data_IF_471071486078
#
_entry.id   IF_471071486078
#
_cell.length_a   1.000
_cell.length_b   1.000
_cell.length_c   1.000
_cell.angle_alpha   90.00
_cell.angle_beta   90.00
_cell.angle_gamma   90.00
#
_symmetry.space_group_name_H-M   'P 1'
#
loop_
_entity.id
_entity.type
_entity.pdbx_description
1 polymer ?
#
# COMPACT_ATOMS: atom_id res chain seq x y z
N UNK A 1 -0.28 -21.70 -24.74
CA UNK A 1 -1.91 -22.08 -24.65
C UNK A 1 -2.22 -20.90 -23.67
N UNK A 2 -3.28 -20.03 -24.20
CA UNK A 2 -3.69 -19.24 -22.67
C UNK A 2 -5.09 -19.53 -22.43
N UNK A 3 -5.85 -19.24 -20.93
CA UNK A 3 -7.07 -19.79 -20.79
C UNK A 3 -8.13 -17.98 -20.61
N UNK A 4 -9.34 -18.58 -20.53
CA UNK A 4 -9.86 -17.26 -20.26
C UNK A 4 -10.27 -17.38 -18.62
N UNK A 5 -9.94 -16.17 -18.20
CA UNK A 5 -10.35 -15.77 -16.52
C UNK A 5 -11.43 -14.64 -16.56
N UNK A 6 -12.80 -15.41 -16.02
CA UNK A 6 -14.16 -14.53 -15.93
C UNK A 6 -13.91 -13.84 -14.70
N UNK A 7 -14.10 -12.73 -14.04
CA UNK A 7 -14.55 -12.26 -12.45
C UNK A 7 -15.97 -12.06 -12.35
N UNK A 8 -16.35 -12.59 -11.26
CA UNK A 8 -18.17 -12.25 -11.18
C UNK A 8 -17.77 -11.22 -9.87
N UNK A 9 -18.50 -11.13 -9.70
CA UNK A 9 -20.01 -10.46 -10.20
C UNK A 9 -19.62 -9.67 -11.76
N UNK A 10 -18.52 -9.13 -11.97
CA UNK A 10 -18.89 -8.25 -13.05
C UNK A 10 -18.97 -8.68 -14.57
N UNK A 11 -19.08 -9.87 -14.37
CA UNK A 11 -18.71 -11.12 -15.73
C UNK A 11 -17.54 -10.53 -16.52
N UNK A 12 -16.74 -9.73 -16.36
CA UNK A 12 -15.71 -9.56 -17.18
C UNK A 12 -14.61 -10.66 -17.69
N UNK A 13 -13.96 -10.58 -18.88
CA UNK A 13 -13.26 -11.56 -18.73
C UNK A 13 -11.70 -11.15 -19.62
N UNK A 14 -10.69 -12.36 -19.38
CA UNK A 14 -9.12 -11.58 -19.74
C UNK A 14 -8.28 -12.97 -19.89
N UNK A 15 -7.87 -12.96 -21.04
CA UNK A 15 -6.93 -13.79 -21.49
C UNK A 15 -5.66 -14.28 -20.72
N UNK A 16 -5.32 -15.05 -19.95
CA UNK A 16 -3.88 -15.54 -19.08
C UNK A 16 -3.12 -16.17 -20.00
N UNK A 17 -1.77 -16.35 -20.02
CA UNK A 17 -1.00 -17.72 -20.34
C UNK A 17 -0.97 -18.42 -19.42
N UNK A 18 -0.67 -19.79 -20.00
CA UNK A 18 -0.25 -20.95 -19.00
C UNK A 18 0.13 -20.77 -17.64
N UNK A 19 1.33 -20.17 -17.75
CA UNK A 19 2.30 -20.21 -16.85
C UNK A 19 2.34 -18.86 -16.22
N UNK A 20 1.30 -17.72 -16.64
CA UNK A 20 1.09 -16.32 -16.11
C UNK A 20 0.30 -16.43 -15.20
N UNK A 21 0.69 -15.79 -13.53
CA UNK A 21 -0.03 -15.37 -12.64
C UNK A 21 -1.47 -14.38 -13.06
N UNK A 22 -2.53 -15.22 -12.74
CA UNK A 22 -3.83 -14.32 -12.85
C UNK A 22 -4.01 -12.90 -12.88
N UNK A 23 -3.18 -12.20 -11.51
CA UNK A 23 -3.05 -10.80 -11.36
C UNK A 23 -2.10 -10.60 -12.28
N UNK A 24 -1.25 -10.55 -12.76
CA UNK A 24 0.40 -10.40 -14.01
C UNK A 24 -0.54 -10.21 -15.05
N UNK A 25 -1.31 -10.92 -15.80
CA UNK A 25 -2.23 -10.91 -16.68
C UNK A 25 -3.15 -9.96 -16.53
N UNK A 26 -3.75 -9.50 -15.29
CA UNK A 26 -5.04 -8.34 -15.26
C UNK A 26 -4.20 -7.35 -15.05
N UNK A 27 -3.08 -6.97 -14.69
CA UNK A 27 -2.30 -5.89 -14.28
C UNK A 27 -1.83 -5.33 -16.10
N UNK A 28 -1.24 -6.50 -16.70
CA UNK A 28 -0.56 -6.14 -18.07
C UNK A 28 -2.23 -5.34 -18.98
N UNK A 29 -3.10 -6.27 -18.90
CA UNK A 29 -4.91 -5.73 -19.49
C UNK A 29 -5.61 -4.26 -19.04
N UNK A 30 -4.65 -4.50 -17.66
CA UNK A 30 -5.93 -2.97 -17.18
C UNK A 30 -6.94 -3.74 -16.66
N UNK A 31 -6.81 -4.53 -15.85
CA UNK A 31 -8.38 -5.57 -14.82
C UNK A 31 -8.09 -4.62 -13.95
N UNK A 32 -8.72 -4.17 -13.06
CA UNK A 32 -8.63 -3.32 -11.66
C UNK A 32 -8.81 -4.47 -10.61
N UNK A 33 -8.29 -5.79 -10.47
CA UNK A 33 -8.36 -6.72 -9.20
C UNK A 33 -7.72 -5.92 -7.95
N UNK A 34 -8.22 -6.61 -6.69
CA UNK A 34 -7.72 -6.06 -5.68
C UNK A 34 -5.92 -6.47 -5.78
N UNK A 35 -4.78 -5.49 -5.01
CA UNK A 35 -3.64 -6.22 -4.90
C UNK A 35 -3.04 -5.24 -3.67
N UNK A 36 -1.76 -5.64 -2.84
CA UNK A 36 -0.97 -5.29 -2.63
C UNK A 36 0.14 -5.80 -3.08
N UNK A 37 1.05 -6.50 -2.32
CA UNK A 37 2.66 -6.83 -2.68
C UNK A 37 3.06 -7.53 -4.00
N UNK A 38 1.85 -8.48 -4.65
CA UNK A 38 2.20 -9.08 -5.54
C UNK A 38 2.58 -10.69 -5.84
N UNK A 39 3.53 -10.98 -4.31
CA UNK A 39 4.46 -11.49 -4.47
C UNK A 39 3.77 -12.56 -2.87
N UNK A 40 2.77 -12.79 -3.31
CA UNK A 40 2.44 -14.10 -2.44
C UNK A 40 2.24 -14.04 -0.82
N UNK A 41 2.67 -12.43 0.00
CA UNK A 41 2.96 -12.61 0.98
C UNK A 41 1.89 -11.18 1.69
N UNK A 42 1.05 -10.79 1.66
CA UNK A 42 0.05 -10.10 2.42
C UNK A 42 -1.17 -10.65 1.96
N UNK A 43 -2.02 -11.53 1.27
CA UNK A 43 -3.12 -12.00 0.82
C UNK A 43 -4.03 -10.94 0.94
N UNK A 44 -3.96 -9.82 0.35
CA UNK A 44 -4.46 -8.42 -0.45
C UNK A 44 -5.41 -8.88 -1.85
N UNK A 45 -4.92 -10.08 -2.31
CA UNK A 45 -5.41 -10.24 -3.79
C UNK A 45 -6.70 -11.48 -3.56
N UNK A 46 -6.16 -12.18 -2.03
CA UNK A 46 -7.09 -13.27 -2.02
C UNK A 46 -8.56 -13.55 -2.22
N UNK A 47 -9.07 -14.89 -3.04
CA UNK A 47 -10.34 -14.33 -3.57
C UNK A 47 -10.88 -15.87 -3.95
N UNK A 48 -12.10 -15.87 -3.97
CA UNK A 48 -12.73 -17.26 -3.98
C UNK A 48 -12.55 -17.81 -5.74
N UNK A 49 -12.20 -19.31 -6.04
CA UNK A 49 -12.43 -19.64 -7.18
C UNK A 49 -13.73 -20.47 -7.32
N UNK A 50 -14.00 -19.93 -8.12
CA UNK A 50 -15.42 -20.67 -8.11
C UNK A 50 -15.70 -21.82 -9.45
N UNK A 51 -14.79 -21.63 -10.29
CA UNK A 51 -14.27 -22.62 -11.27
C UNK A 51 -13.42 -22.59 -11.57
N UNK A 52 -13.15 -23.87 -12.38
CA UNK A 52 -11.51 -24.06 -12.84
C UNK A 52 -10.18 -24.90 -11.87
N UNK A 53 -9.22 -24.66 -12.54
CA UNK A 53 -8.35 -25.39 -11.90
C UNK A 53 -7.04 -24.45 -12.14
N UNK A 54 -6.17 -24.06 -10.51
CA UNK A 54 -4.94 -23.23 -10.90
C UNK A 54 -3.60 -24.08 -10.68
N UNK A 55 -2.45 -24.01 -10.50
CA UNK A 55 -1.20 -24.15 -9.62
C UNK A 55 -0.91 -23.24 -8.94
N UNK A 56 -0.70 -22.94 -7.63
CA UNK A 56 0.28 -21.51 -7.22
C UNK A 56 1.73 -21.80 -6.83
N UNK A 57 2.27 -20.75 -7.22
CA UNK A 57 4.08 -20.70 -6.79
C UNK A 57 3.68 -20.58 -5.07
N UNK A 58 5.09 -20.41 -4.85
CA UNK A 58 5.23 -19.72 -3.79
C UNK A 58 4.57 -18.99 -2.92
N UNK A 59 4.11 -19.38 -1.47
CA UNK A 59 3.48 -17.81 -0.61
C UNK A 59 3.27 -18.30 0.89
N UNK A 60 2.83 -17.16 1.38
CA UNK A 60 2.99 -17.58 2.88
C UNK A 60 1.51 -18.25 3.84
N UNK A 61 1.90 -18.90 4.35
CA UNK A 61 0.62 -19.63 4.88
C UNK A 61 -0.37 -18.05 5.53
N UNK A 62 0.40 -17.57 6.39
CA UNK A 62 -0.95 -15.94 6.77
C UNK A 62 -1.67 -15.22 5.58
N UNK A 63 -0.99 -15.65 4.18
CA UNK A 63 -1.65 -15.28 3.36
C UNK A 63 -2.54 -16.19 2.56
N UNK A 64 -2.51 -17.25 2.31
CA UNK A 64 -3.27 -18.39 2.17
C UNK A 64 -2.88 -19.73 2.81
N UNK A 65 -3.97 -20.07 3.62
CA UNK A 65 -3.45 -21.43 3.98
C UNK A 65 -4.18 -22.06 3.90
N UNK A 66 -3.19 -24.09 3.85
CA UNK A 66 -3.70 -24.99 3.13
C UNK A 66 -5.18 -25.54 3.56
N UNK A 67 -5.40 -24.88 4.52
CA UNK A 67 -7.42 -25.01 4.34
C UNK A 67 -7.74 -24.11 4.00
N UNK A 68 -7.33 -22.85 3.66
CA UNK A 68 -7.88 -21.96 2.77
C UNK A 68 -8.07 -22.28 1.19
N UNK A 69 -7.01 -22.56 1.10
CA UNK A 69 -6.82 -23.49 -0.49
C UNK A 69 -7.72 -24.53 -0.56
N UNK A 70 -7.71 -25.70 0.36
CA UNK A 70 -8.59 -26.98 -0.06
C UNK A 70 -9.83 -26.25 0.45
N UNK A 71 -10.76 -24.98 0.82
CA UNK A 71 -11.76 -24.45 0.40
C UNK A 71 -12.06 -23.58 -0.69
N UNK A 72 -11.14 -23.68 -1.86
CA UNK A 72 -11.08 -23.67 -3.22
C UNK A 72 -10.61 -21.47 -2.71
N UNK A 73 -10.00 -21.22 -1.87
CA UNK A 73 -9.45 -19.47 -2.11
C UNK A 73 -8.67 -19.88 -2.54
N UNK A 74 -7.95 -18.24 -3.55
CA UNK A 74 -6.25 -18.77 -4.27
C UNK A 74 -6.14 -17.31 -4.21
N UNK A 75 -4.75 -16.94 -4.38
CA UNK A 75 -3.96 -15.86 -4.49
C UNK A 75 -3.83 -15.80 -5.92
N UNK A 76 -4.66 -14.72 -6.63
CA UNK A 76 -4.23 -14.60 -7.55
C UNK A 76 -2.50 -14.21 -8.12
N UNK A 77 -2.05 -13.40 -7.72
CA UNK A 77 -0.64 -13.19 -7.83
C UNK A 77 0.13 -13.94 -8.28
N UNK A 78 -0.08 -15.57 -7.19
CA UNK A 78 0.69 -16.32 -7.15
C UNK A 78 -0.04 -17.76 -7.93
N UNK A 79 -1.25 -17.59 -8.71
CA UNK A 79 -2.18 -18.69 -9.04
C UNK A 79 -1.95 -18.38 -10.86
N UNK A 80 -1.51 -19.91 -11.35
CA UNK A 80 -1.56 -19.60 -12.61
C UNK A 80 -2.74 -21.16 -13.47
N UNK A 81 -3.06 -20.38 -14.09
CA UNK A 81 -4.26 -20.96 -14.64
C UNK A 81 -4.13 -22.64 -14.88
N UNK A 82 -4.58 -23.68 -15.43
CA UNK A 82 -4.64 -24.82 -16.02
C UNK A 82 -5.81 -25.30 -16.52
N UNK A 83 -7.30 -24.63 -16.57
CA UNK A 83 -7.83 -24.38 -17.14
C UNK A 83 -8.83 -22.72 -17.39
N UNK A 84 -10.07 -22.84 -17.81
CA UNK A 84 -10.64 -21.75 -17.71
C UNK A 84 -10.97 -21.23 -16.16
N UNK A 85 -10.89 -20.10 -15.89
CA UNK A 85 -11.55 -19.96 -14.66
C UNK A 85 -12.18 -19.03 -14.18
N UNK A 86 -12.94 -19.29 -13.20
CA UNK A 86 -14.12 -18.53 -12.80
C UNK A 86 -13.75 -17.94 -11.39
N UNK A 87 -13.53 -16.58 -10.76
CA UNK A 87 -13.05 -16.38 -9.89
C UNK A 87 -14.29 -14.83 -8.85
N UNK A 88 -14.27 -14.87 -7.58
CA UNK A 88 -15.47 -13.96 -7.28
C UNK A 88 -14.44 -12.98 -6.67
N UNK A 89 -14.39 -11.61 -7.53
CA UNK A 89 -13.49 -10.66 -6.80
C UNK A 89 -14.19 -9.56 -7.03
N UNK A 90 -14.07 -8.22 -5.91
CA UNK A 90 -14.71 -7.24 -6.88
C UNK A 90 -13.83 -6.32 -7.36
N UNK A 91 -13.76 -5.90 -8.59
CA UNK A 91 -12.88 -4.85 -9.32
C UNK A 91 -13.53 -3.67 -8.53
N UNK A 92 -11.41 -3.02 -8.20
CA UNK A 92 -11.19 -1.98 -7.99
C UNK A 92 -11.56 -0.67 -9.21
N UNK A 93 -12.62 -0.08 -9.09
CA UNK A 93 -12.78 1.26 -9.73
C UNK A 93 -11.15 2.23 -9.55
N UNK A 94 -11.23 2.10 -11.00
CA UNK A 94 -9.76 3.39 -11.25
C UNK A 94 -8.36 2.55 -11.05
N UNK A 95 -8.19 1.15 -10.68
CA UNK A 95 -7.09 0.46 -10.44
C UNK A 95 -6.80 -0.46 -11.87
N UNK A 96 -5.60 0.21 -12.82
CA UNK A 96 -5.57 -0.17 -14.42
C UNK A 96 -5.65 0.62 -15.06
N UNK A 97 -6.13 1.90 -14.83
CA UNK A 97 -6.64 3.31 -15.53
C UNK A 97 -5.42 3.76 -16.42
N UNK A 98 -4.34 3.35 -15.42
CA UNK A 98 -2.67 3.98 -15.67
C UNK A 98 -2.31 2.72 -16.59
N UNK A 99 -1.59 2.94 -17.35
CA UNK A 99 -0.23 1.88 -17.75
C UNK A 99 0.69 1.40 -16.68
N UNK A 100 1.34 0.88 -16.90
CA UNK A 100 2.47 0.55 -16.15
C UNK A 100 3.44 0.76 -16.59
N UNK A 101 4.25 1.76 -16.50
CA UNK A 101 5.62 1.99 -16.86
C UNK A 101 7.17 1.92 -16.41
N UNK A 102 8.17 1.48 -17.22
CA UNK A 102 9.36 1.52 -17.14
C UNK A 102 10.14 2.59 -17.21
N UNK A 103 10.57 3.65 -16.02
CA UNK A 103 11.14 5.38 -16.32
C UNK A 103 12.39 4.86 -15.93
N UNK A 104 13.52 5.59 -16.53
CA UNK A 104 14.84 6.12 -15.52
C UNK A 104 13.84 7.25 -14.58
N UNK A 105 14.98 7.19 -13.50
CA UNK A 105 14.76 8.37 -12.52
C UNK A 105 16.14 8.68 -12.07
N UNK A 106 15.97 9.82 -11.82
CA UNK A 106 17.64 10.55 -10.92
C UNK A 106 17.28 11.22 -9.54
N UNK A 107 17.89 10.50 -8.35
CA UNK A 107 18.06 11.04 -7.30
C UNK A 107 18.23 12.66 -7.41
N UNK A 108 16.99 13.46 -6.83
CA UNK A 108 17.18 14.68 -6.67
C UNK A 108 17.60 15.32 -4.82
N UNK A 109 17.14 14.32 -4.43
CA UNK A 109 17.73 14.72 -2.79
C UNK A 109 17.41 13.50 -1.56
N UNK A 110 18.05 13.75 -0.99
CA UNK A 110 18.07 12.40 0.31
C UNK A 110 18.04 13.23 1.37
N UNK A 111 17.08 13.66 2.29
CA UNK A 111 16.53 13.42 3.71
C UNK A 111 16.76 12.71 4.58
N UNK A 112 17.29 12.90 6.17
CA UNK A 112 17.08 12.15 6.91
C UNK A 112 16.79 12.58 7.97
N UNK A 113 15.58 12.73 8.09
CA UNK A 113 14.60 13.48 9.31
C UNK A 113 14.53 12.64 10.40
N UNK A 114 15.12 10.93 10.69
CA UNK A 114 15.44 10.48 11.43
C UNK A 114 16.37 9.44 11.58
N UNK A 115 17.07 8.77 11.78
CA UNK A 115 18.65 7.93 11.76
C UNK A 115 18.23 6.71 11.08
N UNK A 116 17.11 6.55 10.81
CA UNK A 116 16.68 4.58 10.56
C UNK A 116 15.57 5.53 8.63
N UNK A 117 15.29 6.56 8.60
CA UNK A 117 14.12 7.21 7.70
C UNK A 117 14.94 7.83 7.03
N UNK A 118 14.82 7.53 5.53
CA UNK A 118 14.71 8.25 4.60
C UNK A 118 13.78 9.04 3.66
N UNK A 119 13.75 10.32 3.24
CA UNK A 119 12.48 11.08 2.13
C UNK A 119 13.63 11.52 1.02
N UNK A 120 12.96 10.19 0.06
CA UNK A 120 13.95 10.22 -1.36
C UNK A 120 13.42 10.91 -2.52
N UNK A 121 13.83 12.02 -2.57
CA UNK A 121 12.81 12.50 -4.34
C UNK A 121 13.51 12.19 -5.40
N UNK A 122 13.16 11.90 -6.26
CA UNK A 122 13.26 11.29 -7.50
C UNK A 122 12.42 11.92 -8.67
N UNK A 123 13.32 12.92 -9.14
CA UNK A 123 12.62 13.31 -10.76
C UNK A 123 12.63 12.21 -12.15
N UNK A 124 11.64 12.69 -12.42
CA UNK A 124 10.92 11.46 -14.05
C UNK A 124 11.53 12.42 -14.76
N UNK A 125 11.75 11.53 -16.45
CA UNK A 125 11.70 12.43 -17.18
C UNK A 125 10.51 13.85 -17.70
N UNK A 126 11.42 14.78 -18.09
CA UNK A 126 10.94 15.71 -18.29
C UNK A 126 9.65 15.83 -19.71
N UNK A 127 8.56 16.26 -19.29
CA UNK A 127 7.25 16.20 -20.43
C UNK A 127 6.32 15.01 -20.39
N UNK A 128 7.07 13.72 -19.69
CA UNK A 128 6.44 12.06 -19.48
C UNK A 128 6.32 12.42 -17.80
N UNK A 129 4.99 12.58 -17.01
CA UNK A 129 4.99 12.11 -16.18
C UNK A 129 4.50 10.70 -16.03
N UNK A 130 4.50 10.05 -14.73
CA UNK A 130 3.86 9.10 -14.09
C UNK A 130 2.76 9.20 -13.79
N UNK A 131 1.56 9.18 -14.35
CA UNK A 131 0.59 9.32 -13.74
C UNK A 131 0.84 8.00 -13.01
N UNK A 132 -0.62 8.21 -11.68
CA UNK A 132 -1.07 7.54 -10.66
C UNK A 132 -2.12 7.86 -9.83
N UNK A 133 -2.39 7.40 -8.93
CA UNK A 133 -3.60 7.25 -7.94
C UNK A 133 -2.42 7.26 -6.42
N UNK A 134 -3.09 8.57 -5.66
CA UNK A 134 -2.40 8.85 -4.26
C UNK A 134 -2.77 7.36 -3.66
N UNK A 135 -1.39 7.03 -3.00
CA UNK A 135 -1.52 6.00 -2.34
C UNK A 135 -0.77 4.53 -2.97
N UNK A 136 -0.85 4.75 -4.41
CA UNK A 136 0.11 3.69 -5.38
C UNK A 136 1.28 3.74 -5.17
N UNK A 137 1.72 2.58 -5.11
CA UNK A 137 3.68 2.36 -5.75
C UNK A 137 4.21 2.43 -6.72
N UNK A 138 5.55 2.45 -6.47
CA UNK A 138 6.35 2.10 -7.21
C UNK A 138 7.58 0.77 -7.37
N UNK A 139 8.24 0.59 -8.07
CA UNK A 139 8.91 -0.73 -8.29
C UNK A 139 10.66 -0.30 -8.43
N UNK A 140 11.64 -0.03 -7.28
CA UNK A 140 13.02 -0.24 -8.21
C UNK A 140 12.97 -1.96 -8.87
N UNK A 141 13.98 -1.63 -9.71
CA UNK A 141 14.63 -2.57 -10.55
C UNK A 141 16.33 -2.33 -10.30
N UNK A 142 16.62 -3.32 -9.48
CA UNK A 142 18.32 -3.51 -9.38
C UNK A 142 19.07 -3.87 -10.30
N UNK A 143 20.11 -3.84 -10.31
CA UNK A 143 21.30 -3.98 -10.94
C UNK A 143 21.11 -5.37 -11.39
N UNK A 144 20.75 -6.62 -10.33
CA UNK A 144 20.47 -8.07 -10.24
C UNK A 144 19.58 -8.49 -10.78
N UNK A 145 18.42 -7.45 -11.13
CA UNK A 145 16.86 -7.98 -11.21
C UNK A 145 15.86 -7.84 -10.77
N UNK A 146 16.31 -7.99 -9.08
CA UNK A 146 15.56 -8.15 -7.98
C UNK A 146 14.60 -6.58 -7.70
N UNK A 147 13.73 -6.56 -7.11
CA UNK A 147 12.68 -5.33 -6.70
C UNK A 147 12.38 -5.03 -5.82
N UNK A 148 12.19 -3.93 -5.81
CA UNK A 148 12.08 -3.36 -4.40
C UNK A 148 10.75 -2.07 -4.43
N UNK A 149 9.58 -2.55 -3.62
CA UNK A 149 8.23 -1.49 -3.68
C UNK A 149 8.27 -0.65 -3.02
N UNK A 150 7.94 0.57 -3.20
CA UNK A 150 8.16 1.88 -2.27
C UNK A 150 6.73 2.79 -2.37
N UNK A 151 5.45 3.18 -1.70
CA UNK A 151 4.67 4.09 -1.88
C UNK A 151 5.22 5.25 -2.14
N UNK A 152 4.40 5.82 -2.82
CA UNK A 152 4.58 7.21 -3.66
C UNK A 152 3.95 8.02 -2.46
N UNK A 153 4.53 9.23 -1.79
CA UNK A 153 4.10 9.94 -0.72
C UNK A 153 3.78 11.73 -1.21
N UNK A 154 3.43 11.66 -2.33
CA UNK A 154 2.98 13.02 -2.56
C UNK A 154 2.00 12.56 -4.03
N UNK A 155 1.00 13.79 -3.85
CA UNK A 155 -0.23 13.17 -4.84
C UNK A 155 0.18 13.75 -6.01
N UNK A 156 -0.52 13.24 -7.31
CA UNK A 156 -0.07 13.05 -8.65
C UNK A 156 -0.26 14.97 -8.85
N UNK A 157 -0.94 15.48 -8.47
CA UNK A 157 -0.96 17.08 -8.78
C UNK A 157 0.76 17.83 -8.47
N UNK A 158 1.20 17.15 -7.61
CA UNK A 158 2.44 17.91 -7.02
C UNK A 158 3.59 17.83 -7.80
N UNK A 159 3.60 16.88 -8.64
CA UNK A 159 4.44 16.31 -9.92
C UNK A 159 4.91 17.60 -10.51
N UNK A 160 4.50 19.09 -10.69
CA UNK A 160 4.73 20.37 -11.34
C UNK A 160 5.08 20.22 -12.79
N UNK A 161 5.59 21.21 -12.81
CA UNK A 161 6.55 20.92 -14.37
C UNK A 161 7.75 20.17 -14.94
N UNK A 162 8.70 20.06 -13.54
CA UNK A 162 9.23 18.83 -13.25
C UNK A 162 9.20 18.07 -12.59
N UNK A 163 8.63 16.60 -13.43
CA UNK A 163 8.02 15.77 -12.53
C UNK A 163 8.53 14.75 -11.41
N UNK A 164 8.13 15.06 -10.17
CA UNK A 164 9.21 14.41 -9.00
C UNK A 164 8.31 12.99 -8.25
N UNK A 165 9.04 12.07 -8.12
CA UNK A 165 8.18 11.27 -6.75
C UNK A 165 8.55 11.57 -4.95
N UNK A 166 8.00 11.40 -4.76
CA UNK A 166 8.82 11.32 -3.14
C UNK A 166 8.37 10.29 -2.75
N UNK A 167 9.26 9.42 -1.66
CA UNK A 167 9.30 7.94 -1.36
C UNK A 167 9.93 8.34 0.35
N UNK A 168 9.08 7.70 0.98
CA UNK A 168 9.86 7.41 2.68
C UNK A 168 10.44 5.98 2.49
N UNK A 169 11.72 5.89 2.53
CA UNK A 169 12.61 4.47 3.27
C UNK A 169 12.44 4.33 4.79
N UNK A 170 12.26 3.26 4.87
CA UNK A 170 12.92 2.91 6.73
C UNK A 170 14.05 2.02 5.73
N UNK A 171 15.45 1.86 7.17
CA UNK A 171 16.40 1.27 6.84
C UNK A 171 15.72 0.12 7.29
N UNK A 172 16.31 -1.23 6.45
CA UNK A 172 16.61 -2.29 7.23
C UNK A 172 18.18 -3.01 6.98
N UNK A 173 17.96 -3.16 7.82
CA UNK A 173 19.90 -3.54 8.27
C UNK A 173 19.95 -5.19 7.49
N UNK A 174 20.90 -4.68 6.54
CA UNK A 174 21.55 -6.20 5.62
C UNK A 174 20.30 -6.11 4.12
N UNK A 175 19.33 -5.05 4.23
CA UNK A 175 18.36 -4.58 2.87
C UNK A 175 18.83 -4.27 1.61
N UNK A 176 19.43 -5.02 0.70
CA UNK A 176 19.78 -4.89 -0.25
C UNK A 176 20.09 -3.14 -1.10
N UNK A 177 18.93 -2.60 -0.98
CA UNK A 177 18.86 -0.99 -1.03
C UNK A 177 18.58 -0.23 -0.22
N UNK A 178 17.90 -0.78 0.98
CA UNK A 178 18.03 0.47 2.38
C UNK A 178 19.73 0.19 2.75
N UNK A 179 19.96 -0.52 2.56
CA UNK A 179 21.72 -0.28 2.80
C UNK A 179 22.50 0.57 1.54
N UNK A 180 22.08 0.52 0.09
CA UNK A 180 22.46 1.36 -0.49
C UNK A 180 22.05 3.14 -0.19
N UNK A 181 20.51 3.26 0.26
CA UNK A 181 20.33 4.13 0.61
C UNK A 181 20.79 5.39 1.54
N UNK A 182 21.15 4.44 2.67
CA UNK A 182 21.70 4.59 3.77
C UNK A 182 23.12 4.99 3.51
N UNK A 183 24.00 4.22 2.81
CA UNK A 183 25.30 4.46 2.57
C UNK A 183 25.81 5.23 1.54
N UNK A 184 25.43 4.02 0.59
CA UNK A 184 26.60 4.89 -0.58
C UNK A 184 25.58 5.45 -2.06
N UNK A 185 24.25 5.40 -1.98
CA UNK A 185 23.57 6.67 -2.70
C UNK A 185 23.21 7.90 -2.39
N UNK A 186 23.71 8.61 -3.65
CA UNK A 186 23.66 10.12 -3.28
C UNK A 186 23.43 11.09 -4.75
N UNK A 187 23.26 12.35 -4.31
CA UNK A 187 22.44 12.94 -5.60
C UNK A 187 22.69 13.05 -6.72
N UNK A 188 22.03 12.48 -7.88
CA UNK A 188 21.59 12.38 -9.26
C UNK A 188 22.21 11.06 -9.64
N UNK A 189 22.54 10.25 -8.59
CA UNK A 189 22.17 8.60 -9.42
C UNK A 189 21.12 8.68 -10.28
N UNK A 190 21.20 7.76 -11.15
CA UNK A 190 20.29 7.36 -11.57
C UNK A 190 19.88 5.69 -11.23
N UNK A 191 18.40 5.22 -11.30
CA UNK A 191 18.16 4.21 -10.52
C UNK A 191 16.65 4.08 -11.79
N UNK A 192 16.25 2.70 -11.69
CA UNK A 192 15.20 2.42 -12.86
C UNK A 192 13.61 1.90 -12.01
N UNK A 193 12.76 2.64 -12.25
CA UNK A 193 11.65 2.27 -11.42
C UNK A 193 10.09 1.83 -12.80
N UNK A 194 9.84 1.29 -12.09
CA UNK A 194 8.12 0.83 -12.95
C UNK A 194 7.27 0.77 -11.96
N UNK A 195 6.01 1.13 -12.53
CA UNK A 195 4.51 1.37 -11.67
C UNK A 195 3.60 2.44 -12.73
N UNK A 196 2.63 2.84 -12.81
CA UNK A 196 2.16 2.80 -10.85
C UNK A 196 1.45 1.02 -10.62
N UNK A 197 1.95 0.68 -9.47
CA UNK A 197 1.18 -0.37 -8.84
C UNK A 197 0.31 -0.54 -7.73
N UNK A 198 -0.42 -1.20 -7.13
CA UNK A 198 -0.94 -1.18 -6.41
C UNK A 198 -2.75 -1.08 -6.32
N UNK A 199 -3.64 -1.39 -5.55
CA UNK A 199 -4.72 -0.93 -5.15
C UNK A 199 -5.27 -0.19 -4.27
N UNK A 200 -4.46 0.57 -3.10
CA UNK A 200 -4.46 1.07 -2.46
C UNK A 200 -4.00 2.64 -2.87
N UNK A 201 -5.26 2.98 -2.82
CA UNK A 201 -5.78 4.81 -3.12
C UNK A 201 -6.61 5.04 -3.20
N UNK A 202 -7.24 6.41 -2.49
CA UNK A 202 -8.26 7.25 -2.35
C UNK A 202 -9.34 6.40 -3.00
N UNK A 203 -10.51 6.81 -2.43
CA UNK A 203 -12.37 6.08 -3.31
C UNK A 203 -12.53 7.63 -3.37
N UNK A 204 -12.65 8.11 -4.61
CA UNK A 204 -13.11 9.36 -4.72
C UNK A 204 -14.87 9.38 -4.72
N UNK A 205 -15.28 8.46 -5.20
CA UNK A 205 -16.99 8.89 -5.67
C UNK A 205 -17.29 7.76 -4.06
N UNK A 206 -16.92 8.10 -3.02
CA UNK A 206 -17.13 7.82 -1.63
C UNK A 206 -17.22 9.05 -0.66
N UNK A 207 -18.19 9.34 -0.07
CA UNK A 207 -18.40 10.24 1.10
C UNK A 207 -18.66 10.15 2.50
N UNK A 208 -18.23 8.77 2.23
CA UNK A 208 -18.21 8.24 4.11
C UNK A 208 -17.15 8.85 4.68
N UNK A 209 -17.42 8.81 5.85
CA UNK A 209 -15.97 9.29 6.93
C UNK A 209 -15.29 8.54 6.73
N UNK A 210 -13.43 8.55 7.11
CA UNK A 210 -12.43 8.08 6.65
C UNK A 210 -11.80 7.88 8.06
N UNK A 211 -10.93 6.81 8.49
CA UNK A 211 -10.31 6.47 9.06
C UNK A 211 -8.81 6.10 8.40
N UNK A 212 -7.35 6.89 8.18
CA UNK A 212 -6.26 6.89 7.55
C UNK A 212 -5.22 6.23 8.90
N UNK A 213 -5.00 5.36 8.84
CA UNK A 213 -4.20 4.04 9.61
C UNK A 213 -2.84 4.14 9.41
N UNK A 214 -1.68 4.50 10.05
CA UNK A 214 -0.55 4.72 9.45
C UNK A 214 0.36 3.81 10.76
N UNK A 215 1.41 3.01 10.48
CA UNK A 215 2.01 2.80 11.52
C UNK A 215 3.88 3.22 10.48
N UNK A 216 4.68 3.79 11.15
CA UNK A 216 5.95 4.05 10.70
C UNK A 216 6.31 4.99 9.34
N UNK A 217 6.63 4.58 8.21
CA UNK A 217 6.58 4.99 7.21
C UNK A 217 5.69 4.12 6.06
N UNK A 218 4.42 3.27 6.67
CA UNK A 218 3.40 3.42 5.90
C UNK A 218 2.48 4.82 5.92
N UNK A 219 2.56 5.54 6.43
CA UNK A 219 2.54 7.47 6.60
C UNK A 219 2.70 7.75 5.22
N UNK A 220 3.92 7.14 4.02
CA UNK A 220 3.66 7.57 2.50
C UNK A 220 2.90 7.48 2.22
N UNK A 221 2.00 6.93 1.70
CA UNK A 221 1.05 6.76 0.72
C UNK A 221 -0.27 7.29 1.48
N UNK A 222 -0.58 7.57 2.84
CA UNK A 222 -1.58 8.27 3.49
C UNK A 222 -0.82 9.51 3.91
N UNK A 223 0.36 10.49 3.12
CA UNK A 223 0.31 11.99 3.10
C UNK A 223 0.12 12.15 1.47
N UNK A 224 0.19 11.07 0.72
CA UNK A 224 -0.49 11.35 -0.88
C UNK A 224 -1.85 11.67 -0.79
N UNK A 225 -2.60 10.36 -0.04
CA UNK A 225 -3.88 10.63 0.10
C UNK A 225 -4.23 11.73 0.74
N UNK A 226 -3.99 12.36 2.03
CA UNK A 226 -4.15 13.47 2.23
C UNK A 226 -4.06 15.03 1.34
N UNK A 227 -2.89 14.91 0.92
CA UNK A 227 -2.59 15.96 -0.13
C UNK A 227 -3.40 16.21 -1.08
N UNK A 228 -4.09 14.83 -1.91
CA UNK A 228 -4.95 14.34 -2.51
C UNK A 228 -6.25 15.17 -2.01
N UNK A 229 -6.79 14.85 -0.88
CA UNK A 229 -7.93 15.44 -0.15
C UNK A 229 -7.86 17.03 -0.22
N UNK A 230 -6.69 17.20 0.11
CA UNK A 230 -6.38 19.20 0.20
C UNK A 230 -6.94 19.73 -1.46
N UNK A 231 -6.22 19.14 -2.15
CA UNK A 231 -6.78 19.30 -3.78
C UNK A 231 -8.08 19.43 -4.06
N UNK A 232 -8.73 18.29 -3.86
CA UNK A 232 -10.24 17.98 -3.86
C UNK A 232 -10.99 18.77 -2.71
N UNK A 233 -10.57 19.56 -1.80
CA UNK A 233 -11.34 20.38 -0.85
C UNK A 233 -12.58 19.21 -0.15
N UNK A 234 -11.98 17.98 0.24
CA UNK A 234 -12.49 17.32 0.98
C UNK A 234 -13.75 17.96 1.81
N UNK A 235 -15.03 17.80 1.98
CA UNK A 235 -15.85 17.68 3.12
C UNK A 235 -15.90 16.61 4.11
N UNK A 236 -15.02 15.30 3.64
CA UNK A 236 -15.69 14.34 4.52
C UNK A 236 -14.93 14.36 6.03
N UNK A 237 -15.39 13.95 7.01
CA UNK A 237 -15.08 13.63 8.00
C UNK A 237 -13.88 12.10 7.61
N UNK A 238 -12.35 13.07 8.05
CA UNK A 238 -10.82 12.11 7.91
C UNK A 238 -10.51 12.49 9.86
N UNK A 239 -10.13 11.35 9.84
CA UNK A 239 -9.36 10.67 11.06
C UNK A 239 -7.85 10.44 10.83
N UNK A 240 -7.05 10.59 10.99
CA UNK A 240 -5.69 10.17 10.82
C UNK A 240 -4.87 10.03 12.09
N UNK A 241 -4.39 8.61 12.48
CA UNK A 241 -4.15 7.60 13.11
C UNK A 241 -2.90 7.74 12.78
N UNK A 242 -1.79 7.57 13.38
CA UNK A 242 -0.24 7.59 13.23
C UNK A 242 0.43 7.19 14.08
N UNK A 243 0.66 5.79 14.36
CA UNK A 243 1.09 5.09 15.32
C UNK A 243 3.20 4.85 14.96
N UNK A 244 3.86 5.25 15.90
CA UNK A 244 5.15 4.98 16.46
C UNK A 244 5.26 4.40 17.38
N UNK A 245 7.10 3.91 17.43
CA UNK A 245 7.22 4.16 18.57
C UNK A 245 7.29 4.66 19.55
N UNK A 246 8.39 5.91 19.31
CA UNK A 246 9.35 7.15 20.22
C UNK A 246 8.13 8.26 19.33
N UNK A 247 8.48 9.29 20.03
CA UNK A 247 8.20 10.55 19.54
C UNK A 247 8.77 11.31 18.07
N UNK A 248 9.97 10.75 18.14
CA UNK A 248 11.11 11.28 17.51
C UNK A 248 10.85 10.48 15.85
N UNK A 249 9.78 9.06 16.05
CA UNK A 249 9.83 8.56 14.76
C UNK A 249 8.48 8.69 14.41
N UNK A 250 8.27 9.89 14.52
CA UNK A 250 7.35 10.67 14.01
C UNK A 250 7.66 12.02 13.05
N UNK A 251 8.47 11.74 11.94
CA UNK A 251 9.37 12.30 11.33
C UNK A 251 8.71 12.97 10.45
N UNK A 252 7.30 13.90 10.46
CA UNK A 252 6.46 14.45 9.79
C UNK A 252 5.69 14.74 10.74
N UNK A 253 5.84 15.04 12.04
CA UNK A 253 4.57 14.78 12.54
C UNK A 253 3.98 16.61 12.54
N UNK A 254 4.68 17.90 12.41
CA UNK A 254 4.39 19.14 12.13
C UNK A 254 3.47 18.94 10.42
N UNK A 255 3.91 18.28 9.74
CA UNK A 255 3.30 18.73 8.74
C UNK A 255 1.76 17.64 8.54
N UNK A 256 1.79 16.56 9.33
CA UNK A 256 0.03 15.65 9.68
C UNK A 256 -0.43 16.99 10.80
N UNK A 257 -0.04 17.68 11.39
CA UNK A 257 -0.56 19.11 12.09
C UNK A 257 -1.10 20.02 11.21
N UNK A 258 -0.23 20.87 10.09
CA UNK A 258 -0.89 21.60 9.15
C UNK A 258 -1.47 21.34 8.54
N UNK A 259 -2.05 19.90 8.14
CA UNK A 259 -2.60 19.52 6.60
C UNK A 259 -3.97 19.54 7.58
N UNK A 260 -4.17 19.43 8.90
CA UNK A 260 -5.46 19.53 8.98
C UNK A 260 -6.00 20.90 9.33
N UNK A 261 -5.16 21.83 8.67
CA UNK A 261 -5.74 23.55 8.73
C UNK A 261 -6.35 23.39 7.56
N UNK A 262 -5.93 22.98 6.11
CA UNK A 262 -6.23 22.68 5.46
C UNK A 262 -7.74 22.30 4.55
N UNK A 263 -7.95 21.12 5.45
CA UNK A 263 -9.53 20.18 5.62
C UNK A 263 -10.27 20.62 6.56
N UNK A 264 -11.68 20.53 6.27
CA UNK A 264 -12.79 21.08 6.67
C UNK A 264 -13.37 20.40 8.20
N UNK A 265 -13.02 18.95 8.01
CA UNK A 265 -13.22 18.10 9.57
C UNK A 265 -12.37 17.11 9.30
N UNK A 266 -10.86 17.36 9.59
CA UNK A 266 -9.85 16.58 9.92
C UNK A 266 -9.32 16.74 11.31
N UNK A 267 -8.81 15.30 11.31
CA UNK A 267 -8.46 15.32 12.97
C UNK A 267 -7.14 14.16 13.12
N UNK A 268 -5.68 14.87 13.76
CA UNK A 268 -4.89 13.97 13.59
C UNK A 268 -4.67 13.11 14.85
N UNK A 269 -4.45 11.95 14.94
CA UNK A 269 -4.56 11.22 16.64
C UNK A 269 -2.80 10.91 16.41
N UNK A 270 -1.97 11.23 16.63
CA UNK A 270 -0.80 10.69 17.51
C UNK A 270 -0.60 9.60 17.94
N UNK A 271 -0.27 8.65 17.92
CA UNK A 271 -0.09 6.95 18.89
C UNK A 271 1.47 6.46 19.14
N UNK A 272 1.50 6.66 21.14
CA UNK A 272 2.90 6.08 20.78
C UNK A 272 2.70 4.61 21.22
N UNK A 273 3.55 4.05 21.34
CA UNK A 273 3.85 2.74 21.63
C UNK A 273 4.63 2.21 22.91
N UNK A 274 6.17 2.90 22.59
CA UNK A 274 7.13 2.68 24.21
C UNK A 274 7.28 4.26 23.83
N UNK A 275 6.46 5.58 24.33
CA UNK A 275 7.39 6.73 24.81
C UNK A 275 8.21 6.24 26.28
N UNK A 276 9.40 7.05 26.06
CA UNK A 276 10.18 7.05 27.25
C UNK A 276 9.72 8.45 27.58
N UNK A 277 10.58 8.85 28.74
CA UNK A 277 10.30 10.00 29.93
C UNK A 277 10.64 10.92 29.04
N UNK A 278 12.27 11.08 28.62
CA UNK A 278 12.66 11.91 27.64
C UNK A 278 11.63 12.33 25.97
N UNK A 279 10.77 11.83 25.99
CA UNK A 279 9.54 12.12 24.87
C UNK A 279 8.62 13.26 25.72
N UNK A 280 8.65 13.16 26.98
CA UNK A 280 7.89 14.81 27.39
C UNK A 280 6.40 13.92 26.45
N UNK A 281 6.23 12.86 26.11
CA UNK A 281 4.66 12.53 25.89
C UNK A 281 3.42 12.55 26.89
N UNK A 282 2.79 13.56 26.23
CA UNK A 282 1.46 13.99 26.52
C UNK A 282 -0.01 13.51 26.01
N UNK A 283 -0.17 13.04 24.94
CA UNK A 283 -0.29 12.14 23.94
C UNK A 283 -0.90 10.52 24.07
N UNK A 284 -1.57 10.13 23.15
CA UNK A 284 -2.42 9.15 23.03
C UNK A 284 -1.18 7.84 23.28
N UNK A 285 -1.23 6.77 23.92
CA UNK A 285 0.09 5.70 24.07
C UNK A 285 -0.97 4.04 23.64
N UNK A 286 -0.03 3.21 23.41
CA UNK A 286 -0.67 1.90 23.17
C UNK A 286 -0.38 1.94 21.24
N UNK A 287 -0.83 0.56 21.19
CA UNK A 287 -0.74 -0.02 19.54
C UNK A 287 -2.40 1.48 18.96
N UNK A 288 -2.08 1.39 18.25
CA UNK A 288 -2.19 2.79 17.00
C UNK A 288 -4.29 2.31 16.87
N UNK A 289 -3.81 0.90 16.18
CA UNK A 289 -5.67 0.70 16.28
C UNK A 289 -6.66 0.52 17.30
N UNK A 290 -5.79 0.07 18.60
CA UNK A 290 -6.61 0.41 19.30
C UNK A 290 -7.46 1.39 19.82
N UNK A 291 -6.46 2.10 19.81
CA UNK A 291 -6.84 4.12 19.58
C UNK A 291 -7.91 4.28 19.03
N UNK A 292 -8.12 3.69 17.56
CA UNK A 292 -9.07 4.07 16.87
C UNK A 292 -10.56 3.37 16.97
N UNK A 293 -10.48 1.67 17.75
CA UNK A 293 -11.59 1.30 18.32
C UNK A 293 -12.07 1.70 19.36
N UNK A 294 -11.37 2.49 20.31
CA UNK A 294 -11.47 3.28 21.44
C UNK A 294 -12.24 4.41 21.51
N UNK A 295 -11.92 5.21 19.95
CA UNK A 295 -12.37 6.34 19.08
C UNK A 295 -13.82 5.99 18.84
N UNK A 296 -13.69 4.67 18.36
CA UNK A 296 -15.14 4.28 17.37
C UNK A 296 -15.07 2.90 17.60
N UNK A 297 -16.08 2.40 18.42
CA UNK A 297 -16.31 1.00 18.61
C UNK A 297 -17.85 0.95 17.23
N UNK A 298 -18.24 1.88 17.09
CA UNK A 298 -18.65 1.38 15.17
C UNK A 298 -17.77 2.06 14.12
N UNK A 299 -17.77 1.29 13.16
CA UNK A 299 -17.44 1.70 12.07
C UNK A 299 -17.93 1.00 10.97
N UNK A 300 -19.29 0.54 11.32
CA UNK A 300 -20.20 0.00 10.52
C UNK A 300 -20.63 0.95 8.67
N UNK A 301 -20.35 2.53 8.77
CA UNK A 301 -20.50 3.52 8.20
C UNK A 301 -19.02 4.00 7.72
N UNK A 302 -18.28 3.56 8.16
CA UNK A 302 -16.60 3.88 8.01
C UNK A 302 -15.60 3.39 6.94
N UNK A 303 -14.80 4.04 6.35
CA UNK A 303 -13.54 3.29 5.34
C UNK A 303 -12.82 3.48 6.16
N UNK A 304 -11.72 2.60 6.03
CA UNK A 304 -10.60 2.44 6.77
C UNK A 304 -9.43 2.07 5.68
N UNK A 305 -8.19 2.89 5.53
CA UNK A 305 -7.38 2.85 4.71
C UNK A 305 -5.77 2.95 5.65
N UNK A 306 -5.49 1.27 5.55
CA UNK A 306 -4.38 0.61 6.79
C UNK A 306 -3.34 0.70 6.05
N UNK A 307 -1.92 1.13 6.29
CA UNK A 307 -0.80 0.81 6.13
C UNK A 307 0.37 1.02 6.86
N UNK A 308 1.46 0.19 6.57
CA UNK A 308 2.75 -0.08 7.23
C UNK A 308 3.01 -1.66 7.67
N UNK A 309 3.35 -1.82 8.98
CA UNK A 309 3.49 -2.82 9.00
C UNK A 309 2.44 -4.29 9.39
N UNK A 310 2.75 -5.46 8.69
CA UNK A 310 1.84 -6.32 8.51
C UNK A 310 1.33 -6.47 9.56
N UNK A 311 2.16 -6.90 10.92
CA UNK A 311 1.21 -7.18 12.25
C UNK A 311 0.45 -6.11 12.77
N UNK A 312 0.51 -4.77 12.18
CA UNK A 312 -0.55 -3.52 12.56
C UNK A 312 -1.92 -3.53 11.48
N UNK A 313 -1.69 -4.09 10.40
CA UNK A 313 -2.72 -4.03 9.19
C UNK A 313 -3.51 -5.21 9.47
N UNK A 314 -3.02 -5.91 10.11
CA UNK A 314 -3.65 -7.96 10.25
C UNK A 314 -4.64 -7.36 11.26
N UNK A 315 -4.03 -6.69 12.25
CA UNK A 315 -4.87 -6.83 13.71
C UNK A 315 -5.54 -5.82 13.44
N UNK A 316 -5.59 -4.72 12.76
CA UNK A 316 -6.56 -3.53 12.52
C UNK A 316 -8.06 -4.10 11.75
N UNK A 317 -7.48 -4.95 10.51
CA UNK A 317 -8.70 -5.65 10.13
C UNK A 317 -9.28 -6.58 10.65
N UNK A 318 -8.83 -7.65 11.12
CA UNK A 318 -9.00 -8.68 12.18
C UNK A 318 -10.25 -7.76 13.61
N UNK A 319 -9.78 -7.07 14.03
CA UNK A 319 -10.70 -6.54 14.94
C UNK A 319 -11.60 -5.23 14.43
N UNK A 320 -11.61 -4.41 13.38
CA UNK A 320 -12.10 -3.42 13.49
C UNK A 320 -13.52 -4.51 12.01
N UNK A 321 -13.15 -5.35 11.70
CA UNK A 321 -14.33 -6.18 11.16
C UNK A 321 -15.34 -7.06 12.06
N UNK A 322 -14.28 -7.64 13.20
CA UNK A 322 -15.12 -8.92 14.05
C UNK A 322 -15.67 -7.96 15.47
N UNK A 323 -15.09 -6.48 15.61
CA UNK A 323 -15.40 -5.96 16.85
C UNK A 323 -15.90 -4.86 16.81
N UNK A 324 -16.03 -3.93 15.71
CA UNK A 324 -16.54 -2.51 15.32
C UNK A 324 -17.12 -2.63 14.32
N UNK A 325 -17.98 -3.72 13.37
CA UNK A 325 -18.99 -3.74 12.66
C UNK A 325 -18.58 -3.50 11.05
N UNK A 326 -16.80 -3.34 11.31
CA UNK A 326 -16.80 -2.68 9.67
C UNK A 326 -16.47 -3.99 8.17
N UNK A 327 -17.23 -3.34 7.43
CA UNK A 327 -17.67 -4.10 6.06
C UNK A 327 -15.99 -4.16 5.90
N UNK A 328 -15.94 -5.98 5.25
CA UNK A 328 -14.32 -6.26 5.08
C UNK A 328 -13.58 -5.64 3.55
N UNK A 329 -14.90 -5.31 3.00
CA UNK A 329 -14.80 -4.57 1.77
C UNK A 329 -15.02 -2.98 1.72
N UNK A 330 -15.09 -2.18 3.10
CA UNK A 330 -14.24 -0.96 3.26
C UNK A 330 -13.04 -1.03 4.01
N UNK A 331 -12.39 -1.80 3.73
CA UNK A 331 -11.19 -1.73 4.47
C UNK A 331 -9.87 -1.75 2.84
N UNK A 332 -9.33 -1.11 3.52
CA UNK A 332 -7.97 -0.93 2.14
C UNK A 332 -6.76 -1.10 2.62
N UNK A 333 -5.96 -1.72 2.22
CA UNK A 333 -4.60 -2.13 3.14
C UNK A 333 -3.61 -2.08 1.86
N UNK A 334 -1.86 -1.84 2.65
CA UNK A 334 -1.00 -1.79 2.37
C UNK A 334 -0.10 -2.62 3.20
N UNK A 335 0.46 -3.25 3.63
CA UNK A 335 1.02 -4.29 4.55
C UNK A 335 2.39 -4.04 3.48
N UNK A 336 3.59 -3.54 4.26
CA UNK A 336 4.62 -3.62 4.14
C UNK A 336 5.54 -4.61 4.39
N UNK A 337 5.78 -6.20 3.22
CA UNK A 337 6.30 -6.95 3.39
C UNK A 337 8.10 -6.82 3.20
N UNK A 338 8.61 -7.30 4.05
CA UNK A 338 10.50 -7.04 3.88
C UNK A 338 10.14 -8.74 3.21
N UNK A 339 11.63 -8.70 2.99
CA UNK A 339 12.12 -9.67 2.14
C UNK A 339 11.92 -11.28 2.90
N UNK A 340 12.28 -11.25 4.37
CA UNK A 340 12.06 -11.84 4.80
C UNK A 340 10.71 -12.75 5.37
N UNK A 341 9.69 -11.83 4.96
CA UNK A 341 8.35 -11.90 4.91
C UNK A 341 7.60 -12.42 3.63
N UNK A 342 8.82 -12.52 2.78
CA UNK A 342 8.56 -13.49 1.32
C UNK A 342 9.07 -14.84 1.38
N UNK A 343 9.69 -14.77 2.18
CA UNK A 343 10.24 -16.25 2.44
C UNK A 343 9.77 -16.94 3.40
N UNK A 344 9.39 -18.49 3.37
CA UNK A 344 9.10 -18.87 4.73
C UNK A 344 10.35 -19.15 5.79
N UNK A 345 10.28 -19.35 6.56
CA UNK A 345 11.27 -20.05 7.42
C UNK A 345 11.62 -21.54 6.80
N UNK A 346 12.72 -21.52 6.97
CA UNK A 346 13.61 -23.00 6.32
C UNK A 346 13.23 -24.00 7.66
#
# INVERSE_FOLDING_TARGET
MSFTVTVQPSGRSFAVDRDEPILAAAIRLGFGLPYGCKDGACGSCKCRMLEGRVIHGVHQQKALSDAEEAAGLILPCQAAPQSDVVIEARMVPGAGEFPVRKLPSRVLSIERPTADVAIVKLQLPAGDPLRYHAGQYIEFILRDGSRRSYSMANAPHLQGDKPALELHLRHLPGGKFTDHVFGAMKEKDILRVEGPFGSFFLREDSAKPMVLLASGTGFAPIKAIVEELIRLRSQRKIELYWGCRRRSDLYLHEWAEAAGRELADFRYVPVLSEPAAEDHWSGRTGLVHQAVMHDHPDLMQWQVFACGAPIMVDSARRDFVARCGLPDDEFYADAFTSEADKHPPA
#
